data_IF_717190015471
#
_entry.id   IF_717190015471
#
_cell.length_a   1.000
_cell.length_b   1.000
_cell.length_c   1.000
_cell.angle_alpha   90.00
_cell.angle_beta   90.00
_cell.angle_gamma   90.00
#
_symmetry.space_group_name_H-M   'P 1'
#
loop_
_entity.id
_entity.type
_entity.pdbx_description
1 polymer ?
#
# COMPACT_ATOMS: atom_id res chain seq x y z
N UNK A 1 -2.77 -3.89 1.02
CA UNK A 1 -3.21 -2.42 0.73
C UNK A 1 -4.78 -1.96 1.98
N UNK A 2 -4.09 -0.61 2.17
CA UNK A 2 -5.77 0.04 3.12
C UNK A 2 -5.66 1.04 2.44
N UNK A 3 -6.75 1.44 2.29
CA UNK A 3 -7.54 2.63 1.65
C UNK A 3 -8.11 3.74 2.97
N UNK A 4 -8.08 4.28 2.87
CA UNK A 4 -8.67 5.91 3.69
C UNK A 4 -10.28 5.94 2.95
N UNK A 5 -11.07 6.02 3.08
CA UNK A 5 -12.30 6.68 3.14
C UNK A 5 -12.18 8.13 2.49
N UNK A 6 -12.74 8.58 2.05
CA UNK A 6 -13.38 10.15 1.39
C UNK A 6 -13.42 11.07 2.38
N UNK A 7 -14.07 10.59 3.37
CA UNK A 7 -14.43 11.61 4.46
C UNK A 7 -12.89 11.74 5.09
N UNK A 8 -13.01 13.12 5.33
CA UNK A 8 -11.78 14.37 5.63
C UNK A 8 -11.32 13.80 7.22
N UNK A 9 -12.56 13.78 7.74
CA UNK A 9 -12.23 12.99 9.14
C UNK A 9 -11.56 11.91 9.42
N UNK A 10 -11.57 10.92 8.55
CA UNK A 10 -11.28 9.21 8.68
C UNK A 10 -9.65 9.45 8.18
N UNK A 11 -9.39 10.36 7.25
CA UNK A 11 -8.50 11.19 6.96
C UNK A 11 -6.87 11.76 7.70
N UNK A 12 -8.10 12.35 8.46
CA UNK A 12 -7.00 13.23 9.57
C UNK A 12 -6.70 12.42 10.76
N UNK A 13 -7.52 11.57 11.04
CA UNK A 13 -7.36 10.53 12.29
C UNK A 13 -6.19 9.77 11.61
N UNK A 14 -6.34 8.75 10.45
CA UNK A 14 -5.37 7.92 10.03
C UNK A 14 -3.63 8.40 9.55
N UNK A 15 -3.89 9.51 8.92
CA UNK A 15 -2.65 10.14 8.63
C UNK A 15 -1.77 10.28 9.55
N UNK A 16 -1.93 11.07 10.56
CA UNK A 16 -1.16 11.27 11.56
C UNK A 16 -0.35 10.13 12.40
N UNK A 17 -1.68 9.07 12.32
CA UNK A 17 -1.39 7.14 13.02
C UNK A 17 -0.50 6.24 12.72
N UNK A 18 -0.70 6.30 11.00
CA UNK A 18 0.04 5.60 10.40
C UNK A 18 1.19 5.96 9.73
N UNK A 19 2.16 5.67 10.03
CA UNK A 19 3.59 5.62 9.16
C UNK A 19 4.76 4.90 8.32
N UNK A 20 4.94 5.28 7.90
CA UNK A 20 5.87 4.33 7.03
C UNK A 20 7.07 3.56 8.13
N UNK A 21 7.46 2.11 7.32
CA UNK A 21 8.84 1.24 8.26
C UNK A 21 7.93 1.07 9.40
N UNK A 22 6.81 1.21 10.25
CA UNK A 22 6.27 0.75 11.64
C UNK A 22 5.08 -0.31 11.01
N UNK A 23 5.03 -1.62 12.03
CA UNK A 23 4.33 -2.18 11.91
C UNK A 23 3.03 -2.10 13.08
N UNK A 24 2.13 -2.33 12.55
CA UNK A 24 0.69 -2.15 12.95
C UNK A 24 -0.21 -3.82 13.08
N UNK A 25 -0.52 -3.82 13.96
CA UNK A 25 -2.35 -4.32 13.67
C UNK A 25 -3.78 -3.76 13.76
N UNK A 26 -3.98 -3.72 12.75
CA UNK A 26 -5.44 -3.48 12.29
C UNK A 26 -6.47 -4.77 12.40
N UNK A 27 -7.48 -4.51 12.85
CA UNK A 27 -8.78 -5.07 13.43
C UNK A 27 -10.12 -4.28 13.19
N UNK A 28 -11.00 -4.94 12.75
CA UNK A 28 -12.54 -3.94 12.58
C UNK A 28 -12.57 -2.76 11.25
N UNK A 29 -11.93 -4.11 9.98
CA UNK A 29 -11.78 -2.97 8.96
C UNK A 29 -12.91 -3.60 8.39
N UNK A 30 -13.09 -3.12 6.89
CA UNK A 30 -13.95 -3.40 5.55
C UNK A 30 -12.72 -3.86 4.74
N UNK A 31 -13.54 -4.90 4.07
CA UNK A 31 -12.65 -5.24 2.67
C UNK A 31 -13.38 -4.55 1.24
N UNK A 32 -12.73 -4.04 0.46
CA UNK A 32 -13.31 -3.90 -0.93
C UNK A 32 -12.68 -4.59 -1.98
N UNK A 33 -13.05 -4.52 -3.35
CA UNK A 33 -12.43 -5.03 -4.51
C UNK A 33 -11.36 -4.05 -4.70
N UNK A 34 -10.38 -4.59 -5.21
CA UNK A 34 -9.17 -3.46 -5.66
C UNK A 34 -9.39 -3.23 -7.18
N UNK A 35 -10.47 -2.29 -7.65
CA UNK A 35 -10.92 -1.95 -8.74
C UNK A 35 -10.27 -0.81 -9.47
N UNK A 36 -10.75 -0.16 -10.69
CA UNK A 36 -9.99 0.83 -11.20
C UNK A 36 -8.13 1.07 -11.29
N UNK A 37 -7.83 2.31 -11.63
CA UNK A 37 -6.40 2.70 -11.69
C UNK A 37 -5.76 2.41 -10.54
N UNK A 38 -4.39 2.57 -10.78
CA UNK A 38 -3.32 3.45 -9.75
C UNK A 38 -3.30 2.08 -8.31
N UNK A 39 -3.57 0.95 -8.65
CA UNK A 39 -3.45 -0.04 -7.88
C UNK A 39 -2.27 -0.07 -7.31
N UNK A 40 -1.86 -0.19 -6.20
CA UNK A 40 -0.47 -0.63 -5.86
C UNK A 40 0.13 -2.22 -5.09
N UNK A 41 -1.05 -2.97 -5.20
CA UNK A 41 -0.97 -4.93 -5.18
C UNK A 41 -2.02 -5.18 -6.19
N UNK A 42 -1.45 -6.66 -6.86
CA UNK A 42 -1.93 -7.15 -7.93
C UNK A 42 -3.37 -7.69 -7.19
N UNK A 43 -3.37 -7.78 -5.51
CA UNK A 43 -3.93 -8.67 -4.70
C UNK A 43 -5.67 -8.22 -4.82
N UNK A 44 -6.71 -9.23 -4.91
CA UNK A 44 -8.03 -8.92 -5.91
C UNK A 44 -9.01 -7.82 -4.18
N UNK A 45 -8.47 -7.65 -2.76
CA UNK A 45 -8.99 -7.59 -2.38
C UNK A 45 -8.43 -6.41 -1.79
N UNK A 46 -8.81 -4.89 -0.93
CA UNK A 46 -8.27 -4.00 -0.63
C UNK A 46 -9.08 -3.65 1.15
N UNK A 47 -8.36 -3.46 2.42
CA UNK A 47 -8.59 -3.49 3.50
C UNK A 47 -8.95 -1.56 3.37
N UNK A 48 -10.10 -1.64 3.94
CA UNK A 48 -10.85 0.07 3.95
C UNK A 48 -11.18 0.36 5.59
N UNK A 49 -10.43 1.15 5.82
CA UNK A 49 -10.38 1.75 7.27
C UNK A 49 -11.70 2.14 7.59
N UNK A 50 -12.31 2.25 8.45
CA UNK A 50 -13.43 3.21 9.17
C UNK A 50 -13.40 3.92 10.61
N UNK A 51 -13.99 4.19 11.00
CA UNK A 51 -14.82 4.32 12.41
C UNK A 51 -14.73 3.78 13.32
N UNK A 52 -14.83 2.23 13.27
CA UNK A 52 -14.73 1.32 13.96
C UNK A 52 -13.46 0.61 13.91
N UNK A 53 -12.54 0.72 12.93
CA UNK A 53 -11.48 0.29 12.93
C UNK A 53 -10.21 0.39 14.14
N UNK A 54 -9.75 -0.55 14.60
CA UNK A 54 -8.71 -0.25 15.80
C UNK A 54 -7.62 -0.43 15.40
N UNK A 55 -6.47 0.30 15.38
CA UNK A 55 -4.68 0.27 15.16
C UNK A 55 -3.73 0.48 16.31
N UNK A 56 -3.17 -0.89 16.62
CA UNK A 56 -2.46 -0.70 17.98
C UNK A 56 -0.60 -0.94 16.71
N UNK A 57 0.27 -0.07 17.20
CA UNK A 57 1.59 -0.51 17.25
C UNK A 57 1.82 -1.73 17.54
N UNK A 58 2.21 -2.83 16.47
CA UNK A 58 2.75 -4.12 16.74
C UNK A 58 4.19 -4.05 17.33
N UNK A 59 4.83 -4.81 18.23
CA UNK A 59 6.20 -4.74 18.59
C UNK A 59 6.69 -5.72 18.22
N UNK A 60 6.07 -6.85 17.54
CA UNK A 60 6.73 -7.69 17.45
C UNK A 60 7.22 -7.63 15.96
N UNK A 61 8.93 -7.86 15.28
CA UNK A 61 9.14 -7.22 13.98
C UNK A 61 9.07 -8.86 13.42
N UNK A 62 9.54 -9.94 14.22
CA UNK A 62 10.51 -11.25 14.15
C UNK A 62 9.40 -11.57 12.79
N UNK A 63 8.63 -11.31 12.50
CA UNK A 63 7.75 -12.55 11.22
C UNK A 63 7.11 -11.28 10.28
N UNK A 64 7.24 -10.54 10.35
CA UNK A 64 6.89 -9.19 9.39
C UNK A 64 8.13 -9.04 8.46
N UNK A 65 8.22 -9.57 7.09
CA UNK A 65 8.90 -9.26 6.35
C UNK A 65 8.65 -7.32 5.74
N UNK A 66 10.28 -6.67 5.92
CA UNK A 66 10.82 -5.30 6.17
C UNK A 66 10.42 -4.84 4.82
N UNK A 67 11.25 -5.61 3.90
CA UNK A 67 11.24 -5.23 2.42
C UNK A 67 10.34 -6.56 1.76
N UNK A 68 9.67 -5.67 0.73
CA UNK A 68 8.88 -6.52 -0.02
C UNK A 68 8.64 -5.93 -1.46
N UNK A 69 9.84 -5.56 -1.93
CA UNK A 69 10.00 -4.89 -3.13
C UNK A 69 9.83 -6.01 -4.44
N UNK A 70 9.06 -5.99 -5.10
CA UNK A 70 9.07 -6.58 -6.72
C UNK A 70 9.41 -5.57 -7.55
N UNK A 71 10.83 -5.75 -8.05
CA UNK A 71 10.82 -4.56 -8.88
C UNK A 71 11.08 -5.31 -10.46
N UNK A 72 10.64 -4.32 -11.49
CA UNK A 72 10.43 -5.05 -12.83
C UNK A 72 11.32 -4.34 -13.82
N UNK A 73 11.84 -4.98 -14.50
CA UNK A 73 13.01 -4.46 -15.60
C UNK A 73 12.25 -3.42 -16.66
N UNK A 74 13.18 -2.28 -17.29
CA UNK A 74 12.35 -1.31 -17.61
C UNK A 74 12.05 -2.07 -18.97
N UNK A 75 12.30 -3.37 -19.35
CA UNK A 75 12.06 -3.96 -20.62
C UNK A 75 10.83 -4.32 -20.58
N UNK A 76 10.11 -4.66 -19.65
CA UNK A 76 9.05 -5.37 -19.61
C UNK A 76 7.82 -3.99 -19.77
N UNK A 77 8.49 -3.05 -19.12
CA UNK A 77 7.46 -1.82 -19.34
C UNK A 77 6.74 -1.49 -21.25
N UNK A 78 7.89 -1.45 -21.65
CA UNK A 78 8.13 -1.36 -23.15
C UNK A 78 7.14 -2.29 -23.69
N UNK A 79 7.00 -3.54 -23.26
CA UNK A 79 6.21 -4.82 -23.68
C UNK A 79 4.75 -4.40 -24.16
N UNK A 80 4.34 -5.10 -25.47
CA UNK A 80 2.46 -5.34 -25.47
C UNK A 80 2.01 -6.05 -24.19
N UNK A 81 1.08 -5.40 -23.51
CA UNK A 81 0.18 -6.11 -22.94
C UNK A 81 0.45 -5.86 -21.03
N UNK A 82 1.67 -4.86 -21.06
CA UNK A 82 1.72 -4.54 -19.58
C UNK A 82 0.51 -3.88 -18.77
N UNK A 83 0.03 -4.00 -18.00
CA UNK A 83 -0.94 -3.32 -17.14
C UNK A 83 -1.20 -1.84 -16.45
N UNK A 84 -0.83 -1.43 -17.18
CA UNK A 84 -0.87 0.00 -16.79
C UNK A 84 -1.47 0.40 -15.68
N UNK A 85 -2.72 -0.48 -14.97
CA UNK A 85 -3.32 0.11 -13.72
C UNK A 85 -2.80 0.07 -12.82
N UNK A 86 -1.99 -0.91 -12.80
CA UNK A 86 -0.85 -1.00 -11.74
C UNK A 86 0.13 -0.08 -11.56
N UNK A 87 0.73 0.48 -10.21
CA UNK A 87 1.78 0.99 -10.07
C UNK A 87 3.42 -0.07 -9.48
N UNK A 88 4.12 0.59 -10.07
CA UNK A 88 5.49 -0.55 -10.46
C UNK A 88 6.56 -0.02 -9.44
N UNK A 89 7.20 -0.75 -8.87
CA UNK A 89 8.35 -0.32 -7.77
C UNK A 89 9.72 -0.06 -9.06
N UNK A 90 10.18 0.93 -9.26
CA UNK A 90 11.66 1.43 -10.08
C UNK A 90 13.01 1.44 -8.99
N UNK A 91 14.10 1.06 -9.00
CA UNK A 91 15.30 1.85 -9.00
C UNK A 91 15.99 2.09 -9.38
N UNK A 92 16.54 3.77 -9.77
CA UNK A 92 17.10 4.44 -10.88
C UNK A 92 18.28 4.64 -10.21
N UNK A 93 19.41 4.45 -10.49
CA UNK A 93 20.94 5.24 -10.20
C UNK A 93 20.51 6.58 -10.29
N UNK A 94 20.55 7.88 -9.79
CA UNK A 94 20.73 9.03 -9.87
C UNK A 94 22.34 9.54 -9.66
N UNK A 95 22.70 9.89 -11.42
CA UNK A 95 23.81 10.66 -10.70
C UNK A 95 23.29 12.44 -10.84
N UNK A 96 23.98 12.98 -9.95
CA UNK A 96 23.96 13.86 -9.85
C UNK A 96 24.97 14.99 -10.43
N UNK A 97 24.86 14.96 -11.56
CA UNK A 97 26.21 15.74 -12.53
C UNK A 97 26.31 17.15 -12.26
#
# INVERSE_FOLDING_TARGET
>A
MVCLDKDKALVSRFVNLLRDGISYQIRYFGIGLNMGNFKTTHHEYVINLNQRTDVHIFLELSNVPRYGFNFVSFDILNALGFDYTYLINKFIVLEIV
#
